data_IF_273286516909
#
_entry.id   IF_273286516909
#
_cell.length_a   1.000
_cell.length_b   1.000
_cell.length_c   1.000
_cell.angle_alpha   90.00
_cell.angle_beta   90.00
_cell.angle_gamma   90.00
#
_symmetry.space_group_name_H-M   'P 1'
#
loop_
_entity.id
_entity.type
_entity.pdbx_description
1 polymer ?
#
# COMPACT_ATOMS: atom_id res chain seq x y z
N UNK A 1 1.78 8.89 8.94
CA UNK A 1 0.65 8.88 8.46
C UNK A 1 0.54 7.99 7.14
N UNK A 2 -0.41 7.39 6.77
CA UNK A 2 0.06 5.94 5.26
C UNK A 2 0.08 6.88 3.80
N UNK A 3 1.10 6.30 2.99
CA UNK A 3 1.09 7.00 2.07
C UNK A 3 0.14 6.27 0.92
N UNK A 4 -0.61 6.88 0.35
CA UNK A 4 -2.15 6.37 -0.35
C UNK A 4 -1.58 6.44 -1.69
N UNK A 5 -1.99 5.57 -2.70
CA UNK A 5 -1.94 5.12 -3.93
C UNK A 5 -3.15 5.11 -4.69
N UNK A 6 -3.20 6.21 -5.02
CA UNK A 6 -4.94 6.47 -5.95
C UNK A 6 -5.27 6.81 -7.17
N UNK A 7 -5.66 6.06 -8.13
CA UNK A 7 -6.52 6.16 -9.28
C UNK A 7 -7.50 7.65 -9.68
N UNK A 8 -6.61 8.44 -9.43
CA UNK A 8 -7.57 9.75 -9.66
C UNK A 8 -6.97 10.82 -10.68
N UNK A 9 -7.84 11.83 -10.92
CA UNK A 9 -7.28 13.14 -11.50
C UNK A 9 -6.82 13.61 -10.65
N UNK A 10 -5.16 14.25 -10.72
CA UNK A 10 -4.91 14.98 -10.09
C UNK A 10 -5.50 16.42 -9.52
N UNK A 11 -5.77 16.86 -10.57
CA UNK A 11 -6.77 18.43 -10.97
C UNK A 11 -8.18 18.04 -9.75
N UNK A 12 -8.49 16.88 -9.18
CA UNK A 12 -9.90 16.74 -8.71
C UNK A 12 -9.57 16.32 -7.30
N UNK A 13 -8.06 16.30 -6.84
CA UNK A 13 -7.76 15.72 -5.56
C UNK A 13 -8.11 17.21 -4.12
N UNK A 14 -8.98 16.38 -3.27
CA UNK A 14 -8.58 17.72 -2.52
C UNK A 14 -8.29 17.55 -0.96
N UNK A 15 -6.88 18.05 -1.84
CA UNK A 15 -6.04 18.24 -0.80
C UNK A 15 -5.37 19.50 -0.41
N UNK A 16 -4.54 20.02 0.73
CA UNK A 16 -4.06 20.98 1.00
C UNK A 16 -2.94 21.62 -0.43
N UNK A 17 -2.53 20.35 -0.83
CA UNK A 17 -1.44 20.76 -1.91
C UNK A 17 -1.39 19.46 -3.10
N UNK A 18 -0.97 20.19 -4.04
CA UNK A 18 -0.71 19.17 -5.40
C UNK A 18 0.64 19.78 -6.23
N UNK A 19 1.01 18.50 -6.42
CA UNK A 19 2.41 18.85 -6.95
C UNK A 19 2.10 18.92 -8.80
N UNK A 20 2.86 19.98 -9.10
CA UNK A 20 2.72 19.91 -10.79
C UNK A 20 4.57 19.91 -11.07
N UNK A 21 4.53 18.80 -12.01
CA UNK A 21 5.59 18.14 -12.59
C UNK A 21 5.74 18.90 -14.09
N UNK A 22 7.08 20.05 -13.65
CA UNK A 22 6.65 20.93 -15.03
C UNK A 22 7.90 21.26 -16.06
N UNK A 23 8.33 22.40 -17.33
CA UNK A 23 10.05 22.19 -17.40
C UNK A 23 10.46 23.49 -16.75
N UNK A 24 11.64 23.99 -16.80
CA UNK A 24 12.11 24.93 -15.85
C UNK A 24 11.36 26.37 -16.38
N UNK A 25 11.09 26.52 -17.20
CA UNK A 25 10.26 27.72 -17.47
C UNK A 25 9.06 27.91 -16.86
N UNK A 26 8.51 27.09 -15.99
CA UNK A 26 7.09 26.83 -15.28
C UNK A 26 5.81 27.13 -16.07
N UNK A 27 6.24 26.49 -17.42
CA UNK A 27 5.72 27.24 -18.95
C UNK A 27 4.21 26.12 -19.25
N UNK A 28 3.91 25.21 -18.21
CA UNK A 28 2.87 23.72 -17.77
C UNK A 28 3.67 22.87 -19.06
N UNK A 29 4.55 22.84 -19.61
CA UNK A 29 4.62 21.55 -20.56
C UNK A 29 4.60 20.07 -19.80
N UNK A 30 3.95 18.87 -20.49
CA UNK A 30 3.76 17.84 -20.01
C UNK A 30 2.00 18.10 -19.68
N UNK A 31 1.76 16.59 -19.78
CA UNK A 31 0.10 15.80 -19.63
C UNK A 31 -0.09 16.88 -18.10
N UNK A 32 0.32 16.41 -17.03
CA UNK A 32 0.28 16.92 -15.54
C UNK A 32 -0.06 18.61 -15.47
N UNK A 33 1.26 19.27 -15.65
CA UNK A 33 1.30 21.05 -15.66
C UNK A 33 0.15 21.38 -16.85
N UNK A 34 -0.29 20.81 -18.07
CA UNK A 34 -1.33 21.80 -18.72
C UNK A 34 -2.48 21.01 -18.24
N UNK A 35 -2.96 19.69 -17.36
CA UNK A 35 -3.70 19.57 -16.90
C UNK A 35 -4.46 20.53 -15.67
N UNK A 36 -3.30 20.72 -14.35
CA UNK A 36 -3.37 21.99 -13.84
C UNK A 36 -3.68 23.16 -13.80
N UNK A 37 -2.78 23.60 -15.25
CA UNK A 37 -3.10 24.96 -15.55
C UNK A 37 -3.91 25.10 -16.18
N UNK A 38 -4.71 24.30 -17.07
CA UNK A 38 -6.38 24.87 -17.76
C UNK A 38 -7.11 24.29 -16.39
N UNK A 39 -6.97 23.74 -15.48
CA UNK A 39 -7.82 23.34 -14.65
C UNK A 39 -8.16 24.83 -13.34
N UNK A 40 -6.48 25.25 -13.07
CA UNK A 40 -6.57 26.36 -12.26
C UNK A 40 -7.26 28.11 -12.73
N UNK A 41 -6.72 27.86 -14.12
CA UNK A 41 -7.01 29.24 -14.68
C UNK A 41 -6.07 30.03 -15.00
N UNK A 42 -6.62 31.31 -15.61
CA UNK A 42 -6.02 32.56 -16.32
C UNK A 42 -4.81 33.31 -15.13
N UNK A 43 -5.54 33.10 -13.78
CA UNK A 43 -4.28 33.89 -12.77
C UNK A 43 -3.36 33.26 -12.62
N UNK A 44 -3.55 31.90 -12.65
CA UNK A 44 -2.58 30.80 -12.00
C UNK A 44 -1.19 31.10 -13.13
N UNK A 45 -1.96 31.45 -14.72
CA UNK A 45 -0.69 31.88 -15.46
C UNK A 45 0.02 32.86 -15.17
N UNK A 46 -0.44 33.97 -14.50
CA UNK A 46 0.05 34.76 -14.63
C UNK A 46 1.03 34.45 -13.19
N UNK A 47 0.19 34.09 -11.90
CA UNK A 47 1.33 33.59 -11.17
C UNK A 47 2.81 33.30 -11.42
N UNK A 48 2.41 31.64 -12.43
CA UNK A 48 4.06 31.26 -12.60
C UNK A 48 4.86 31.93 -13.70
N UNK A 49 4.02 33.04 -14.27
CA UNK A 49 5.15 33.65 -15.44
C UNK A 49 6.03 35.18 -14.68
N UNK A 50 5.11 35.17 -13.12
CA UNK A 50 6.08 35.73 -12.12
C UNK A 50 7.14 35.06 -11.23
N UNK A 51 6.73 33.67 -10.97
CA UNK A 51 7.40 33.04 -10.06
C UNK A 51 9.13 32.73 -11.19
N UNK A 52 8.71 32.82 -12.68
CA UNK A 52 10.30 33.07 -13.16
C UNK A 52 10.67 31.21 -13.48
N UNK A 53 11.73 30.90 -13.25
CA UNK A 53 12.46 29.39 -13.71
C UNK A 53 12.27 28.86 -12.22
N UNK A 54 12.19 27.57 -12.48
CA UNK A 54 12.14 26.42 -11.37
C UNK A 54 13.61 25.50 -11.59
N UNK A 55 14.72 25.24 -11.04
CA UNK A 55 16.09 24.63 -11.72
C UNK A 55 15.36 23.06 -11.16
N UNK A 56 15.76 22.29 -12.11
CA UNK A 56 16.15 20.92 -11.78
C UNK A 56 16.16 19.99 -9.77
N UNK A 57 15.46 19.48 -9.41
CA UNK A 57 14.97 19.54 -7.94
C UNK A 57 14.42 20.43 -7.20
N UNK A 58 14.47 21.89 -7.23
CA UNK A 58 13.71 22.59 -6.53
C UNK A 58 12.36 22.64 -6.72
N UNK A 59 11.30 23.20 -6.20
CA UNK A 59 10.31 23.29 -5.68
C UNK A 59 9.97 24.62 -5.64
N UNK A 60 8.92 24.99 -6.27
CA UNK A 60 7.71 26.56 -5.41
C UNK A 60 6.60 26.05 -5.33
N UNK A 61 5.73 27.22 -4.86
CA UNK A 61 4.61 27.61 -4.43
C UNK A 61 3.82 28.77 -5.08
N UNK A 62 2.29 28.06 -5.53
CA UNK A 62 1.34 29.09 -6.39
C UNK A 62 0.64 28.60 -5.51
N UNK A 63 -1.35 29.71 -5.18
CA UNK A 63 -2.09 29.17 -4.93
C UNK A 63 -2.78 28.08 -6.24
N UNK A 64 -3.50 27.74 -5.66
CA UNK A 64 -4.52 26.50 -6.23
C UNK A 64 -5.18 27.19 -7.35
N UNK A 65 -6.04 29.00 -7.04
CA UNK A 65 -6.89 29.02 -7.89
C UNK A 65 -8.41 28.81 -7.82
N UNK A 66 -8.98 27.73 -9.43
CA UNK A 66 -9.59 26.95 -9.11
C UNK A 66 -10.08 25.21 -8.97
N UNK A 67 -8.64 25.18 -8.21
CA UNK A 67 -8.68 24.14 -8.25
C UNK A 67 -8.89 23.59 -6.64
N UNK A 68 -9.68 22.50 -6.79
CA UNK A 68 -9.61 21.98 -5.29
C UNK A 68 -8.73 22.46 -4.01
N UNK A 69 -7.65 21.86 -4.11
CA UNK A 69 -6.66 22.29 -3.69
C UNK A 69 -5.93 23.75 -3.21
N UNK A 70 -5.28 23.85 -2.21
CA UNK A 70 -4.98 25.37 -1.95
C UNK A 70 -3.82 25.95 -2.55
N UNK A 71 -3.11 25.19 -2.61
CA UNK A 71 -1.95 25.25 -3.37
C UNK A 71 -1.31 24.39 -4.65
N UNK A 72 -0.55 24.80 -5.48
CA UNK A 72 0.40 23.94 -6.47
C UNK A 72 1.47 24.43 -5.68
N UNK A 73 2.44 22.70 -5.86
CA UNK A 73 4.07 23.30 -5.91
C UNK A 73 4.30 22.58 -7.06
N UNK A 74 5.39 23.69 -7.67
CA UNK A 74 5.77 23.67 -8.91
C UNK A 74 7.32 22.63 -8.74
N UNK A 75 7.60 21.59 -9.09
CA UNK A 75 8.95 20.71 -9.33
C UNK A 75 9.10 20.65 -10.66
N UNK A 76 10.49 21.04 -10.94
CA UNK A 76 11.58 20.36 -12.50
C UNK A 76 12.22 18.79 -12.31
N UNK A 77 11.22 18.03 -12.41
CA UNK A 77 11.89 16.45 -12.64
C UNK A 77 13.16 16.73 -13.69
N UNK A 78 14.25 15.87 -13.52
CA UNK A 78 15.18 15.56 -14.39
C UNK A 78 14.80 14.81 -15.68
N UNK A 79 15.67 15.33 -16.98
CA UNK A 79 15.61 14.75 -18.32
C UNK A 79 16.29 13.33 -18.02
N UNK A 80 15.95 12.06 -18.34
CA UNK A 80 16.72 10.86 -17.73
C UNK A 80 17.51 10.96 -18.86
N UNK A 81 18.88 10.50 -18.83
CA UNK A 81 20.28 10.57 -20.09
C UNK A 81 21.12 8.70 -19.49
N UNK A 82 20.24 8.13 -18.89
CA UNK A 82 21.53 7.24 -18.42
C UNK A 82 21.81 6.70 -17.32
N UNK A 83 20.93 7.83 -16.04
CA UNK A 83 21.05 7.29 -14.76
C UNK A 83 22.89 7.70 -14.21
N UNK A 84 23.54 7.93 -15.07
CA UNK A 84 24.84 8.69 -14.44
C UNK A 84 25.15 9.95 -14.04
N UNK A 85 24.12 10.95 -14.30
CA UNK A 85 24.84 12.32 -13.83
C UNK A 85 23.66 12.27 -12.53
N UNK A 86 23.57 11.55 -11.97
CA UNK A 86 22.69 12.17 -10.67
C UNK A 86 21.58 12.33 -10.81
N UNK A 87 21.23 12.20 -11.65
CA UNK A 87 19.59 12.04 -11.88
C UNK A 87 18.71 11.31 -11.11
N UNK A 88 18.80 10.59 -10.60
CA UNK A 88 18.14 9.55 -9.34
C UNK A 88 18.50 10.47 -8.24
N UNK A 89 19.07 11.72 -7.60
CA UNK A 89 19.15 12.31 -6.56
C UNK A 89 18.64 13.44 -7.04
N UNK A 90 18.33 14.29 -8.13
CA UNK A 90 17.53 15.07 -8.53
C UNK A 90 16.28 14.92 -8.72
N UNK A 91 15.63 13.66 -8.97
CA UNK A 91 14.35 12.75 -8.32
C UNK A 91 13.85 12.90 -6.77
N UNK A 92 14.60 12.69 -6.51
CA UNK A 92 15.04 12.48 -4.87
C UNK A 92 14.46 13.84 -4.38
N UNK A 93 15.25 14.88 -4.93
CA UNK A 93 15.12 16.17 -4.24
C UNK A 93 13.91 17.00 -5.14
N UNK A 94 13.60 16.54 -6.30
CA UNK A 94 11.45 16.77 -6.36
C UNK A 94 10.66 16.60 -5.00
N UNK A 95 11.18 15.74 -4.92
CA UNK A 95 9.68 14.91 -3.99
C UNK A 95 10.19 15.81 -2.12
N UNK A 96 11.57 15.79 -1.99
CA UNK A 96 12.09 16.01 -0.74
C UNK A 96 11.54 18.08 -0.50
N UNK A 97 12.09 18.42 -1.56
CA UNK A 97 11.67 19.76 -1.60
C UNK A 97 10.07 20.24 -1.52
N UNK A 98 9.36 19.64 -2.18
CA UNK A 98 8.54 19.55 -2.23
C UNK A 98 7.26 19.29 -0.93
N UNK A 99 7.33 18.23 -0.42
CA UNK A 99 7.30 17.92 1.00
C UNK A 99 7.46 18.79 1.77
N UNK A 100 8.93 19.35 1.96
CA UNK A 100 9.39 20.38 2.62
C UNK A 100 8.83 21.90 2.62
N UNK A 101 8.23 22.30 1.78
CA UNK A 101 7.55 23.44 1.16
C UNK A 101 5.76 23.31 1.48
N UNK A 102 5.49 22.11 1.11
CA UNK A 102 4.10 22.01 1.79
C UNK A 102 4.02 22.00 3.30
N UNK A 103 5.15 21.65 4.10
CA UNK A 103 5.10 21.62 5.76
C UNK A 103 4.89 22.77 5.86
N UNK A 104 6.39 24.09 5.30
CA UNK A 104 6.29 25.32 5.34
C UNK A 104 5.13 26.02 5.41
N UNK A 105 4.48 25.09 4.79
CA UNK A 105 3.24 26.51 4.27
C UNK A 105 2.09 25.61 5.10
N UNK A 106 2.20 24.92 6.10
CA UNK A 106 1.18 24.00 6.90
C UNK A 106 0.04 23.41 6.31
N UNK A 107 0.66 22.64 5.55
CA UNK A 107 -0.15 21.65 4.72
C UNK A 107 -0.45 20.23 5.50
N UNK A 108 -1.11 19.97 5.81
CA UNK A 108 -1.58 18.74 5.92
C UNK A 108 -2.07 16.89 5.34
N UNK A 109 -2.03 17.83 3.85
CA UNK A 109 -2.11 16.91 2.73
C UNK A 109 -1.34 17.20 1.83
N UNK A 110 -0.99 16.29 0.60
CA UNK A 110 -0.41 16.24 -0.39
C UNK A 110 -0.27 15.71 -1.46
N UNK A 111 -0.91 16.02 -2.62
CA UNK A 111 -0.58 14.94 -3.61
C UNK A 111 0.32 14.92 -4.89
N UNK A 112 1.36 14.17 -4.85
CA UNK A 112 1.75 14.02 -6.02
C UNK A 112 1.42 13.10 -7.69
N UNK A 113 2.19 13.50 -8.40
CA UNK A 113 2.11 12.66 -9.58
C UNK A 113 3.76 12.18 -9.73
N UNK A 114 3.79 10.86 -10.51
CA UNK A 114 5.03 9.95 -11.20
C UNK A 114 5.63 11.59 -11.71
N UNK A 115 6.46 12.11 -11.05
CA UNK A 115 7.78 12.83 -12.01
C UNK A 115 8.66 12.42 -12.50
N UNK A 116 9.07 12.56 -13.59
CA UNK A 116 9.84 12.45 -14.55
C UNK A 116 9.47 11.27 -15.59
N UNK A 117 8.66 10.36 -15.23
CA UNK A 117 8.13 8.57 -15.29
C UNK A 117 7.85 9.17 -16.98
N UNK A 118 7.34 10.27 -17.23
CA UNK A 118 6.91 10.52 -18.91
C UNK A 118 7.25 10.94 -19.68
N UNK A 119 7.10 12.00 -20.49
CA UNK A 119 8.34 13.13 -21.54
C UNK A 119 9.54 12.61 -20.82
N UNK A 120 10.03 12.94 -19.59
CA UNK A 120 11.18 12.83 -19.25
C UNK A 120 11.85 11.77 -19.15
N UNK A 121 11.16 10.60 -19.78
CA UNK A 121 11.70 9.03 -20.02
C UNK A 121 12.53 8.48 -18.66
N UNK A 122 12.40 9.53 -17.35
CA UNK A 122 12.75 8.09 -16.34
C UNK A 122 12.22 6.89 -16.43
N UNK A 123 12.56 6.05 -15.83
CA UNK A 123 12.55 4.32 -15.76
C UNK A 123 11.55 4.00 -14.65
N UNK A 124 10.20 3.54 -15.41
CA UNK A 124 9.01 3.69 -14.24
C UNK A 124 9.14 3.45 -12.63
N UNK A 125 10.01 1.98 -12.99
CA UNK A 125 10.22 0.91 -11.61
C UNK A 125 11.33 2.10 -10.57
N UNK A 126 12.34 2.45 -11.19
CA UNK A 126 12.95 3.29 -10.57
C UNK A 126 12.57 4.66 -10.13
N UNK A 127 11.47 5.23 -10.68
CA UNK A 127 10.85 6.42 -10.45
C UNK A 127 10.24 6.22 -9.32
N UNK A 128 9.57 4.97 -9.67
CA UNK A 128 8.49 4.51 -8.10
C UNK A 128 9.11 4.08 -7.04
N UNK A 129 10.26 3.53 -7.67
CA UNK A 129 11.23 3.46 -5.76
C UNK A 129 11.75 4.40 -5.45
N UNK A 130 12.11 5.65 -5.91
CA UNK A 130 12.68 6.84 -5.45
C UNK A 130 11.79 7.57 -5.17
N UNK A 131 10.18 7.62 -5.84
CA UNK A 131 9.43 8.75 -4.87
C UNK A 131 8.53 8.11 -3.68
N UNK A 132 8.92 6.22 -3.89
CA UNK A 132 8.12 5.64 -3.13
C UNK A 132 9.38 5.97 -1.37
N UNK A 133 10.40 5.49 -2.04
CA UNK A 133 11.31 5.55 -0.32
C UNK A 133 11.34 6.91 -0.03
N UNK A 134 11.31 7.76 -0.42
CA UNK A 134 11.49 8.94 -0.20
C UNK A 134 10.40 9.60 0.53
N UNK A 135 9.20 9.42 0.06
CA UNK A 135 7.73 9.65 0.85
C UNK A 135 7.67 8.51 2.54
N UNK A 136 8.36 7.80 2.24
CA UNK A 136 8.04 7.31 3.29
C UNK A 136 9.07 7.33 4.00
N UNK A 137 10.32 7.64 3.90
CA UNK A 137 11.36 8.12 4.81
C UNK A 137 10.77 9.40 5.50
N UNK A 138 10.33 10.21 4.48
CA UNK A 138 9.44 11.43 5.40
C UNK A 138 7.97 11.57 5.93
N UNK A 139 7.86 10.12 5.78
CA UNK A 139 6.55 10.25 6.52
C UNK A 139 6.89 9.65 8.11
N UNK A 140 8.53 9.12 8.63
CA UNK A 140 8.50 8.61 9.86
C UNK A 140 8.42 9.78 10.46
N UNK A 141 8.72 10.84 10.34
CA UNK A 141 8.96 12.65 10.81
C UNK A 141 7.63 13.50 10.73
N UNK A 142 6.74 13.10 10.19
CA UNK A 142 5.35 14.02 9.79
C UNK A 142 4.37 13.14 10.33
N UNK A 143 3.33 13.66 10.71
CA UNK A 143 1.73 13.18 10.06
C UNK A 143 0.75 13.89 9.18
N UNK A 144 2.08 14.18 7.93
CA UNK A 144 0.92 14.53 6.82
C UNK A 144 0.52 13.71 5.68
N UNK A 145 -0.98 13.53 5.46
CA UNK A 145 -1.30 12.44 4.51
C UNK A 145 -1.06 12.97 3.06
N UNK A 146 -0.31 11.90 2.60
CA UNK A 146 0.59 12.13 1.69
C UNK A 146 -0.30 10.93 0.41
N UNK A 147 -0.54 11.23 -0.66
CA UNK A 147 -1.07 11.14 -2.10
C UNK A 147 0.01 10.82 -2.67
N UNK A 148 0.18 9.31 -3.21
CA UNK A 148 0.73 9.29 -4.83
C UNK A 148 -0.57 8.76 -5.82
N UNK A 149 -0.94 9.82 -6.91
CA UNK A 149 -2.00 9.76 -7.89
C UNK A 149 -1.28 9.34 -9.49
N UNK A 150 -1.83 8.77 -9.44
CA UNK A 150 -1.59 7.97 -10.78
C UNK A 150 -3.13 8.11 -11.74
N UNK A 151 -2.77 8.45 -13.30
CA UNK A 151 -3.72 8.64 -14.21
C UNK A 151 -4.28 7.60 -14.89
N UNK A 152 -3.49 6.37 -15.16
CA UNK A 152 -3.67 5.44 -15.91
C UNK A 152 -3.37 4.26 -15.19
N UNK A 153 -3.51 2.93 -15.00
CA UNK A 153 -3.01 1.82 -14.76
C UNK A 153 -1.74 1.79 -14.84
N UNK A 154 -1.05 1.63 -16.24
CA UNK A 154 0.20 1.66 -17.09
C UNK A 154 1.10 2.54 -16.75
N UNK A 155 0.86 3.60 -15.70
CA UNK A 155 1.70 4.47 -15.18
C UNK A 155 2.69 3.83 -13.36
N UNK A 156 1.51 2.66 -13.19
CA UNK A 156 1.92 1.99 -12.09
C UNK A 156 1.84 0.49 -12.40
N UNK A 157 2.91 0.13 -12.48
CA UNK A 157 2.95 -1.79 -12.98
C UNK A 157 4.13 -2.13 -12.38
N UNK A 158 3.58 -3.16 -11.69
CA UNK A 158 4.66 -4.27 -10.93
C UNK A 158 5.62 -4.65 -11.94
N UNK A 159 7.04 -4.51 -11.26
CA UNK A 159 8.02 -4.94 -12.44
C UNK A 159 7.51 -6.51 -13.44
N UNK A 160 8.26 -6.23 -14.38
CA UNK A 160 7.81 -7.61 -15.18
C UNK A 160 8.33 -8.98 -14.58
N UNK A 161 9.22 -8.76 -13.86
CA UNK A 161 9.60 -10.16 -12.90
C UNK A 161 8.85 -10.41 -12.10
N UNK A 162 8.48 -9.36 -11.32
CA UNK A 162 7.27 -9.34 -10.31
C UNK A 162 6.14 -10.15 -10.72
N UNK A 163 5.69 -9.70 -11.47
CA UNK A 163 4.73 -10.35 -12.23
C UNK A 163 4.38 -11.59 -12.71
N UNK A 164 5.99 -12.06 -13.20
CA UNK A 164 6.09 -13.32 -13.54
C UNK A 164 6.43 -14.47 -12.35
N UNK A 165 7.65 -14.10 -11.50
CA UNK A 165 7.37 -14.61 -10.12
C UNK A 165 5.42 -15.26 -9.54
N UNK A 166 4.83 -13.94 -9.72
CA UNK A 166 3.76 -13.91 -8.91
C UNK A 166 2.65 -14.66 -9.61
N UNK A 167 3.02 -14.92 -11.13
CA UNK A 167 2.08 -15.40 -12.37
C UNK A 167 2.34 -16.35 -11.92
N UNK A 168 3.88 -17.23 -12.00
CA UNK A 168 4.68 -18.92 -11.67
C UNK A 168 3.75 -19.40 -10.36
N UNK A 169 4.00 -18.41 -9.41
CA UNK A 169 3.20 -18.89 -7.54
C UNK A 169 1.94 -19.31 -8.18
N UNK A 170 0.77 -18.32 -8.59
CA UNK A 170 -0.38 -18.94 -8.87
C UNK A 170 -0.78 -20.00 -9.63
N UNK A 171 0.14 -19.95 -10.71
CA UNK A 171 -0.12 -21.28 -11.28
C UNK A 171 0.28 -22.88 -11.08
N UNK A 172 1.67 -22.42 -10.18
CA UNK A 172 2.20 -23.40 -9.34
C UNK A 172 1.00 -24.34 -8.38
N UNK A 173 0.44 -22.88 -7.36
CA UNK A 173 -0.86 -23.41 -6.64
C UNK A 173 -2.40 -23.80 -7.19
N UNK A 174 -2.49 -23.61 -8.48
CA UNK A 174 -3.28 -24.00 -9.12
C UNK A 174 -2.91 -25.72 -9.74
N UNK A 175 -1.77 -26.03 -10.12
CA UNK A 175 -1.56 -27.09 -10.66
C UNK A 175 -0.94 -28.12 -9.42
N UNK A 176 -0.71 -27.63 -7.89
CA UNK A 176 -0.51 -28.32 -6.38
C UNK A 176 -1.82 -28.80 -6.54
N UNK A 177 -2.95 -27.70 -6.52
CA UNK A 177 -4.28 -28.29 -5.86
C UNK A 177 -5.03 -29.23 -6.68
N UNK A 178 -5.24 -29.33 -8.25
CA UNK A 178 -5.51 -30.39 -9.31
C UNK A 178 -4.67 -31.30 -9.12
N UNK A 179 -3.57 -31.44 -8.81
CA UNK A 179 -2.78 -32.87 -8.23
C UNK A 179 -3.17 -33.80 -7.01
N UNK A 180 -3.65 -32.21 -5.99
CA UNK A 180 -4.43 -32.60 -4.69
C UNK A 180 -5.50 -33.64 -4.80
N UNK A 181 -6.73 -32.63 -5.80
CA UNK A 181 -7.73 -33.90 -5.86
C UNK A 181 -7.91 -34.40 -6.73
N UNK A 182 -7.04 -34.75 -7.87
CA UNK A 182 -6.65 -35.80 -8.38
C UNK A 182 -6.11 -37.05 -7.75
N UNK A 183 -5.20 -37.42 -6.72
CA UNK A 183 -4.79 -38.26 -5.92
C UNK A 183 -5.78 -38.05 -4.90
N UNK A 184 -6.72 -37.38 -4.46
CA UNK A 184 -8.10 -38.08 -3.56
C UNK A 184 -9.34 -38.67 -4.34
N UNK A 185 -9.32 -38.12 -5.32
CA UNK A 185 -9.91 -39.07 -6.79
C UNK A 185 -9.79 -40.43 -7.14
N UNK A 186 -8.48 -41.08 -6.99
CA UNK A 186 -7.27 -41.76 -7.01
C UNK A 186 -8.11 -42.98 -6.13
N UNK A 187 -7.75 -42.36 -4.51
CA UNK A 187 -7.61 -42.53 -3.24
C UNK A 187 -9.12 -43.34 -3.18
N UNK A 188 -10.12 -42.42 -3.63
CA UNK A 188 -11.40 -42.86 -3.37
C UNK A 188 -12.18 -44.21 -4.07
N UNK A 189 -11.34 -44.02 -5.53
CA UNK A 189 -11.59 -44.71 -6.80
C UNK A 189 -10.80 -46.32 -6.10
N UNK A 190 -9.86 -46.20 -5.54
CA UNK A 190 -9.19 -47.89 -4.90
C UNK A 190 -9.77 -47.83 -3.71
N UNK A 191 -10.86 -47.41 -2.76
CA UNK A 191 -11.44 -47.54 -1.74
C UNK A 191 -12.81 -48.20 -2.17
N UNK A 192 -13.12 -48.51 -3.14
CA UNK A 192 -14.59 -48.99 -3.78
C UNK A 192 -14.19 -50.53 -4.14
N UNK A 193 -13.82 -51.03 -3.02
CA UNK A 193 -13.75 -52.61 -2.54
C UNK A 193 -13.79 -52.64 -0.90
N UNK A 194 -15.64 -53.10 -1.33
CA UNK A 194 -15.82 -53.90 0.28
C UNK A 194 -15.31 -53.13 1.75
N UNK A 195 -16.00 -51.79 2.23
CA UNK A 195 -15.76 -52.34 3.53
C UNK A 195 -17.34 -51.40 3.87
N UNK A 196 -17.89 -51.67 4.34
CA UNK A 196 -19.20 -51.17 5.36
C UNK A 196 -18.38 -49.47 6.13
N UNK A 197 -19.64 -48.55 5.23
CA UNK A 197 -19.39 -47.16 6.16
C UNK A 197 -19.57 -47.53 7.72
N UNK A 198 -18.75 -47.61 8.30
CA UNK A 198 -18.90 -47.64 9.67
C UNK A 198 -18.80 -45.71 9.79
N UNK A 199 -19.89 -45.38 9.87
CA UNK A 199 -20.07 -44.34 10.46
C UNK A 199 -19.56 -43.87 11.71
N UNK A 200 -18.43 -44.51 11.91
CA UNK A 200 -17.78 -43.77 13.19
C UNK A 200 -18.15 -43.30 13.72
N UNK A 201 -19.30 -42.67 14.29
CA UNK A 201 -19.53 -41.35 14.54
C UNK A 201 -18.32 -40.47 15.14
N UNK A 202 -18.10 -39.01 14.86
CA UNK A 202 -17.60 -38.48 15.36
C UNK A 202 -18.46 -38.47 17.06
N UNK A 203 -17.48 -39.35 17.87
CA UNK A 203 -18.38 -39.11 19.11
C UNK A 203 -17.75 -37.61 19.83
N UNK A 204 -18.68 -36.97 19.35
CA UNK A 204 -18.89 -35.87 20.15
C UNK A 204 -18.63 -35.92 21.32
N UNK A 205 -17.84 -35.77 22.40
CA UNK A 205 -17.53 -35.86 23.68
C UNK A 205 -18.24 -34.65 24.19
N UNK A 206 -19.26 -34.50 23.94
CA UNK A 206 -20.35 -33.78 24.66
C UNK A 206 -19.32 -34.42 26.27
N UNK A 207 -18.62 -33.61 26.85
CA UNK A 207 -18.30 -33.65 28.34
C UNK A 207 -19.81 -32.21 29.07
N UNK A 208 -20.68 -33.73 28.91
CA UNK A 208 -22.02 -33.25 29.79
C UNK A 208 -21.45 -32.85 31.21
N UNK A 209 -21.42 -31.47 31.33
CA UNK A 209 -21.10 -30.60 32.63
C UNK A 209 -20.14 -29.58 32.75
N UNK A 210 -19.94 -28.93 31.28
CA UNK A 210 -19.16 -27.61 31.23
C UNK A 210 -20.60 -26.39 31.30
N UNK A 211 -20.90 -25.71 32.35
CA UNK A 211 -21.55 -24.44 32.11
C UNK A 211 -21.27 -23.62 31.27
N UNK A 212 -22.20 -23.37 30.65
CA UNK A 212 -21.98 -21.94 29.51
C UNK A 212 -20.41 -21.27 30.17
N UNK A 213 -20.78 -20.61 31.16
CA UNK A 213 -19.82 -20.02 32.55
C UNK A 213 -18.64 -20.52 32.13
N UNK A 214 -18.38 -21.49 31.98
CA UNK A 214 -17.06 -22.03 31.94
C UNK A 214 -16.38 -22.27 30.56
N UNK A 215 -17.38 -22.25 29.28
CA UNK A 215 -17.37 -22.58 28.58
C UNK A 215 -16.83 -21.00 27.76
N UNK A 216 -17.56 -20.04 28.24
CA UNK A 216 -17.09 -19.03 28.34
C UNK A 216 -15.77 -18.10 28.82
N UNK A 217 -15.38 -19.02 29.78
CA UNK A 217 -13.99 -18.51 30.50
C UNK A 217 -12.89 -19.31 29.57
N UNK A 218 -13.15 -20.20 28.99
CA UNK A 218 -11.82 -20.82 28.14
C UNK A 218 -11.88 -20.00 26.92
N UNK A 219 -12.34 -19.09 26.97
CA UNK A 219 -11.85 -17.99 25.56
C UNK A 219 -10.68 -18.21 24.84
N UNK A 220 -10.15 -18.45 23.89
CA UNK A 220 -8.92 -18.01 23.13
C UNK A 220 -8.63 -16.62 23.09
N UNK A 221 -6.99 -16.45 23.09
CA UNK A 221 -6.60 -15.28 23.29
C UNK A 221 -7.19 -14.13 22.04
N UNK A 222 -7.87 -13.29 22.44
CA UNK A 222 -8.43 -12.09 21.36
C UNK A 222 -7.42 -11.57 20.26
N UNK A 223 -7.74 -11.32 19.05
CA UNK A 223 -6.97 -10.47 18.30
C UNK A 223 -6.49 -9.61 18.67
N UNK A 224 -6.87 -8.55 19.53
CA UNK A 224 -5.97 -7.56 20.38
C UNK A 224 -5.04 -7.85 21.43
N UNK A 225 -5.03 -9.21 22.00
CA UNK A 225 -4.12 -9.61 22.74
C UNK A 225 -3.17 -10.54 21.95
N UNK A 226 -3.76 -10.98 21.14
CA UNK A 226 -2.50 -11.92 20.32
C UNK A 226 -1.60 -10.67 19.28
N UNK A 227 -2.41 -9.55 18.65
CA UNK A 227 -1.22 -8.16 18.20
C UNK A 227 -0.44 -7.72 19.33
N UNK A 228 -0.73 -7.03 20.31
CA UNK A 228 0.19 -7.06 21.50
C UNK A 228 1.06 -7.64 22.12
N UNK A 229 0.82 -8.49 22.15
CA UNK A 229 2.21 -9.66 22.19
C UNK A 229 2.85 -9.76 21.54
N UNK A 230 2.50 -10.12 20.28
CA UNK A 230 3.41 -10.29 18.89
C UNK A 230 4.51 -8.70 18.89
N UNK A 231 3.73 -8.05 19.12
CA UNK A 231 4.62 -6.51 19.18
C UNK A 231 5.93 -6.49 19.84
N UNK A 232 5.21 -6.47 21.41
CA UNK A 232 6.12 -6.91 22.35
C UNK A 232 6.97 -8.23 22.24
N UNK A 233 6.89 -9.35 21.47
CA UNK A 233 7.93 -9.87 21.14
C UNK A 233 9.03 -10.01 20.51
N UNK A 234 8.59 -9.33 19.50
CA UNK A 234 9.42 -8.53 17.90
C UNK A 234 10.20 -7.13 18.46
N UNK A 235 10.10 -6.53 19.60
CA UNK A 235 10.79 -5.76 20.38
C UNK A 235 10.08 -4.39 19.42
N UNK A 236 8.73 -4.07 18.61
CA UNK A 236 8.80 -3.19 17.81
C UNK A 236 8.30 -1.86 19.12
N UNK A 237 8.29 -0.71 18.68
CA UNK A 237 7.67 0.30 19.15
C UNK A 237 6.40 0.68 18.22
N UNK A 238 5.62 1.12 19.34
CA UNK A 238 3.92 0.86 18.50
C UNK A 238 3.59 1.99 17.12
N UNK A 239 4.62 3.00 16.97
CA UNK A 239 5.08 3.98 16.01
C UNK A 239 5.56 3.70 15.02
N UNK A 240 6.29 2.32 14.99
CA UNK A 240 7.47 1.79 13.82
C UNK A 240 6.05 0.81 13.76
N UNK A 241 5.19 0.03 14.07
CA UNK A 241 4.36 -0.60 13.68
C UNK A 241 3.31 -0.48 12.66
N UNK A 242 2.76 1.06 12.82
CA UNK A 242 1.82 1.74 12.28
C UNK A 242 2.29 2.12 11.27
N UNK A 243 3.16 2.90 11.39
CA UNK A 243 3.82 3.38 10.07
C UNK A 243 4.60 2.26 8.77
N UNK A 244 4.62 0.88 9.45
CA UNK A 244 5.32 -0.21 8.40
C UNK A 244 3.63 -1.05 7.98
N UNK A 245 2.90 -0.94 8.80
CA UNK A 245 1.44 -0.92 8.56
C UNK A 245 0.26 -0.16 7.65
N UNK A 246 1.58 0.99 6.75
CA UNK A 246 0.55 2.12 6.14
C UNK A 246 -0.79 2.18 7.11
N UNK A 247 -0.18 2.29 8.06
CA UNK A 247 -2.15 2.91 8.79
C UNK A 247 -1.36 4.13 9.50
N UNK A 248 -2.58 5.23 9.81
CA UNK A 248 -2.53 6.09 10.41
C UNK A 248 -2.69 5.89 12.32
N UNK A 249 -1.99 6.99 12.76
CA UNK A 249 -1.71 7.36 14.10
C UNK A 249 -2.71 6.76 14.88
N UNK A 250 -4.08 7.51 14.43
CA UNK A 250 -5.32 7.54 14.84
C UNK A 250 -5.99 6.06 14.63
N UNK A 251 -5.53 5.58 13.56
CA UNK A 251 -6.67 4.25 13.18
C UNK A 251 -5.92 2.96 14.16
N UNK A 252 -4.30 3.02 14.33
CA UNK A 252 -4.37 2.28 15.13
C UNK A 252 -4.24 2.67 17.08
N UNK A 253 -4.50 3.85 17.19
CA UNK A 253 -5.05 4.14 18.32
C UNK A 253 -6.72 3.47 18.78
N UNK A 254 -7.49 3.83 17.55
CA UNK A 254 -8.54 2.85 17.78
C UNK A 254 -8.23 0.92 18.11
N UNK A 255 -6.95 0.38 17.26
CA UNK A 255 -6.99 -0.62 17.32
C UNK A 255 -6.17 -1.23 18.92
N UNK A 256 -5.67 -0.04 19.61
CA UNK A 256 -5.03 -0.43 20.76
C UNK A 256 -6.04 -0.11 21.81
N UNK A 257 -7.17 0.81 21.91
CA UNK A 257 -7.46 1.07 22.85
C UNK A 257 -8.88 0.87 23.06
N UNK A 258 -9.60 -0.01 21.83
CA UNK A 258 -10.32 -0.85 21.97
C UNK A 258 -10.57 -2.21 21.69
N UNK A 259 -10.73 -3.20 22.83
CA UNK A 259 -10.37 -4.24 22.75
C UNK A 259 -11.04 -4.90 21.65
N UNK A 260 -12.49 -4.80 21.79
CA UNK A 260 -13.27 -5.41 20.83
C UNK A 260 -13.68 -5.02 19.30
N UNK A 261 -12.25 -4.11 19.10
CA UNK A 261 -12.20 -3.49 17.56
C UNK A 261 -11.88 -4.52 16.81
N UNK A 262 -13.22 -5.06 15.74
CA UNK A 262 -12.65 -5.39 14.33
C UNK A 262 -11.76 -4.44 13.16
N UNK A 263 -10.81 -5.14 13.12
CA UNK A 263 -10.35 -4.20 11.54
C UNK A 263 -10.26 -5.32 10.53
N UNK A 264 -10.66 -4.50 9.51
CA UNK A 264 -10.48 -5.00 8.29
C UNK A 264 -9.78 -5.87 7.97
N UNK A 265 -9.92 -6.70 7.32
CA UNK A 265 -9.06 -8.14 6.61
C UNK A 265 -7.38 -7.63 6.21
N UNK A 266 -7.79 -6.43 5.11
CA UNK A 266 -6.45 -5.73 5.00
C UNK A 266 -5.50 -5.21 5.86
N UNK A 267 -5.94 -4.76 6.82
CA UNK A 267 -5.14 -3.98 8.19
C UNK A 267 -4.80 -5.18 9.10
N UNK A 268 -5.33 -5.98 8.91
CA UNK A 268 -4.53 -7.33 9.42
C UNK A 268 -3.51 -8.24 8.94
N UNK A 269 -3.80 -7.58 7.34
CA UNK A 269 -2.32 -8.31 6.66
C UNK A 269 -1.53 -7.28 6.49
N UNK A 270 -2.07 -5.82 6.94
CA UNK A 270 -1.10 -4.61 7.18
C UNK A 270 0.38 -4.85 7.82
N UNK A 271 -0.62 -5.07 9.27
CA UNK A 271 -0.15 -5.93 10.55
C UNK A 271 1.27 -6.79 10.44
N UNK A 272 0.19 -7.95 9.96
CA UNK A 272 1.32 -9.08 9.57
C UNK A 272 2.49 -8.79 9.11
N UNK A 273 2.55 -7.95 7.92
CA UNK A 273 3.23 -7.41 7.14
C UNK A 273 4.47 -6.29 7.96
N UNK A 274 4.01 -5.80 8.74
CA UNK A 274 4.67 -4.45 9.54
C UNK A 274 5.68 -5.25 10.86
N UNK A 275 4.64 -6.69 11.14
CA UNK A 275 5.50 -7.03 12.48
C UNK A 275 6.22 -8.43 11.89
N UNK A 276 6.84 -8.50 10.14
CA UNK A 276 7.42 -9.65 9.53
C UNK A 276 7.33 -10.93 10.34
N UNK A 277 5.45 -11.42 10.01
CA UNK A 277 5.03 -12.58 10.53
C UNK A 277 5.31 -13.25 9.52
N UNK A 278 5.22 -14.94 10.08
CA UNK A 278 5.82 -15.86 9.28
C UNK A 278 4.35 -16.09 8.80
N UNK A 279 4.47 -17.08 7.51
CA UNK A 279 2.67 -17.92 6.92
C UNK A 279 2.17 -18.08 8.46
N UNK A 280 2.55 -18.67 9.15
CA UNK A 280 1.55 -19.63 9.86
C UNK A 280 1.30 -18.76 11.28
N UNK A 281 2.03 -18.04 11.94
CA UNK A 281 1.82 -16.72 12.54
C UNK A 281 0.81 -15.84 12.00
N UNK A 282 0.80 -15.29 10.33
CA UNK A 282 0.25 -14.74 9.46
C UNK A 282 -1.69 -15.42 9.95
N UNK A 283 -1.48 -16.33 9.41
CA UNK A 283 -2.72 -17.57 9.46
C UNK A 283 -3.38 -17.31 10.98
N UNK A 284 -2.78 -17.68 12.28
CA UNK A 284 -3.38 -17.20 13.35
C UNK A 284 -3.83 -16.20 13.61
N UNK A 285 -2.96 -15.34 13.12
CA UNK A 285 -3.74 -13.35 13.55
C UNK A 285 -4.84 -13.26 13.02
N UNK A 286 -4.70 -13.85 11.47
CA UNK A 286 -6.10 -13.55 10.85
C UNK A 286 -7.47 -14.30 11.42
N UNK A 287 -6.95 -15.30 11.96
CA UNK A 287 -7.88 -16.55 12.81
C UNK A 287 -9.02 -15.77 13.74
N UNK A 288 -7.84 -15.03 14.50
CA UNK A 288 -8.24 -14.19 15.92
C UNK A 288 -8.99 -13.46 15.40
N UNK A 289 -8.54 -12.63 14.26
CA UNK A 289 -9.70 -11.38 13.67
C UNK A 289 -11.15 -11.64 12.61
N UNK A 290 -11.30 -12.86 12.74
CA UNK A 290 -12.28 -13.82 12.37
C UNK A 290 -12.03 -13.61 10.81
N UNK A 291 -10.97 -13.77 10.45
CA UNK A 291 -10.95 -13.98 8.96
C UNK A 291 -9.65 -15.56 8.66
N UNK A 292 -9.73 -16.29 7.44
CA UNK A 292 -9.02 -17.16 6.76
C UNK A 292 -8.65 -16.51 5.73
N UNK A 293 -6.91 -17.29 5.58
CA UNK A 293 -6.32 -16.58 3.73
C UNK A 293 -6.84 -18.08 3.29
N UNK A 294 -7.11 -17.34 2.33
CA UNK A 294 -7.64 -18.35 0.74
C UNK A 294 -6.71 -18.40 -0.56
N UNK A 295 -6.09 -19.15 -1.08
CA UNK A 295 -6.26 -19.24 -2.42
C UNK A 295 -7.40 -18.72 -3.15
N UNK A 296 -8.07 -18.89 -2.84
CA UNK A 296 -9.48 -18.48 -3.58
C UNK A 296 -9.65 -16.75 -3.99
N UNK A 297 -9.23 -16.35 -3.19
CA UNK A 297 -8.82 -14.67 -3.31
C UNK A 297 -7.33 -14.24 -3.37
N UNK A 298 -7.41 -13.34 -4.83
CA UNK A 298 -6.38 -12.73 -5.48
C UNK A 298 -5.08 -11.97 -4.56
N UNK A 299 -6.05 -11.42 -3.60
CA UNK A 299 -5.36 -10.81 -2.48
C UNK A 299 -4.73 -11.31 -1.72
N UNK A 300 -5.19 -12.70 -1.02
CA UNK A 300 -4.58 -13.33 -0.42
C UNK A 300 -3.22 -14.18 -0.66
N UNK A 301 -3.45 -14.66 -1.80
CA UNK A 301 -3.00 -15.00 -2.74
C UNK A 301 -1.21 -14.51 -3.06
N UNK A 302 -1.72 -13.10 -3.27
CA UNK A 302 -0.89 -12.48 -3.29
C UNK A 302 0.36 -11.84 -2.36
N UNK A 303 -0.67 -11.53 -0.93
CA UNK A 303 0.41 -11.22 -0.03
C UNK A 303 0.88 -12.81 0.76
N UNK A 304 0.34 -14.13 0.73
CA UNK A 304 1.16 -14.94 0.54
C UNK A 304 2.02 -15.45 -0.11
N UNK A 305 2.34 -14.84 -1.44
CA UNK A 305 3.41 -15.04 -1.85
C UNK A 305 4.58 -14.07 -1.66
N UNK A 306 4.35 -12.58 -1.04
CA UNK A 306 5.19 -11.62 -0.34
C UNK A 306 5.99 -12.27 1.05
N UNK A 307 4.64 -12.98 2.07
CA UNK A 307 4.84 -13.27 3.07
C UNK A 307 6.26 -14.56 3.21
N UNK A 308 6.18 -15.57 2.36
CA UNK A 308 6.69 -16.41 1.48
C UNK A 308 7.81 -16.31 1.49
N UNK A 309 8.35 -15.37 0.34
CA UNK A 309 9.31 -15.27 -0.01
C UNK A 309 10.39 -13.84 0.83
N UNK A 310 9.71 -14.13 1.65
CA UNK A 310 10.33 -13.22 3.13
C UNK A 310 10.27 -11.29 2.61
N UNK A 311 9.22 -10.97 1.90
CA UNK A 311 9.17 -10.03 0.84
C UNK A 311 8.36 -8.60 1.87
N UNK A 312 8.84 -8.05 2.90
CA UNK A 312 7.79 -7.10 3.76
C UNK A 312 7.79 -5.94 3.33
N UNK A 313 7.98 -5.08 2.12
CA UNK A 313 7.53 -3.97 1.89
C UNK A 313 6.02 -3.64 1.25
N UNK A 314 5.64 -3.03 2.64
CA UNK A 314 4.29 -2.74 2.16
C UNK A 314 3.96 -1.77 0.81
N UNK A 315 4.47 -0.77 0.43
CA UNK A 315 4.79 -0.15 -0.86
C UNK A 315 4.81 -0.67 -2.03
N UNK A 316 5.63 -2.08 -2.15
CA UNK A 316 5.86 -3.03 -3.20
C UNK A 316 4.75 -3.82 -3.45
N UNK A 317 4.20 -4.26 -1.97
CA UNK A 317 3.19 -5.35 -1.88
C UNK A 317 1.73 -4.27 -2.66
N UNK A 318 1.59 -3.18 -2.07
CA UNK A 318 0.24 -1.75 -2.83
C UNK A 318 0.39 -2.11 -4.08
N UNK A 319 1.60 -1.84 -4.74
CA UNK A 319 1.78 -1.23 -5.94
C UNK A 319 1.70 -2.84 -6.86
N UNK A 320 1.61 -3.89 -6.12
CA UNK A 320 1.04 -5.33 -6.58
C UNK A 320 -0.07 -5.21 -6.84
N UNK A 321 -0.59 -5.16 -5.65
CA UNK A 321 -2.31 -5.38 -4.97
C UNK A 321 -3.03 -4.37 -6.50
N UNK A 322 -2.49 -2.78 -6.48
CA UNK A 322 -2.98 -2.35 -7.34
C UNK A 322 -3.39 -2.79 -8.58
N UNK A 323 -2.27 -3.10 -9.33
CA UNK A 323 -1.61 -3.87 -10.50
C UNK A 323 -2.92 -4.75 -10.94
N UNK A 324 -3.08 -5.73 -10.24
CA UNK A 324 -4.09 -6.40 -10.22
C UNK A 324 -5.76 -6.44 -9.29
N UNK A 325 -5.67 -5.13 -9.41
CA UNK A 325 -7.39 -4.20 -9.14
C UNK A 325 -8.03 -4.86 -7.70
N UNK A 326 -6.45 -5.55 -6.84
CA UNK A 326 -6.93 -5.47 -5.47
C UNK A 326 -7.24 -4.54 -4.40
N UNK A 327 -8.08 -4.74 -3.10
CA UNK A 327 -7.96 -3.93 -2.60
C UNK A 327 -6.56 -3.47 -1.57
N UNK A 328 -5.82 -2.41 -1.48
CA UNK A 328 -4.74 -2.37 -0.72
C UNK A 328 -4.79 -2.67 0.66
N UNK A 329 -3.50 -2.98 1.15
CA UNK A 329 -2.96 -3.34 2.59
C UNK A 329 -3.24 -1.45 3.26
N UNK A 330 -3.47 -1.50 4.71
CA UNK A 330 -2.74 -0.19 5.38
C UNK A 330 -4.97 0.17 5.48
N UNK A 331 -4.67 1.58 5.37
CA UNK A 331 -5.93 2.39 5.55
C UNK A 331 -6.35 3.18 4.16
N UNK A 332 -7.79 3.23 4.33
CA UNK A 332 -7.77 3.50 2.82
C UNK A 332 -7.79 4.98 2.43
N UNK A 333 -6.89 5.65 1.38
CA UNK A 333 -7.38 6.98 1.17
C UNK A 333 -9.16 7.32 0.99
N UNK A 334 -9.43 8.19 1.58
CA UNK A 334 -10.88 8.81 1.71
C UNK A 334 -11.15 9.43 0.31
#
# INVERSE_FOLDING_TARGET
MPLNIVRQDITKMHTDAIVAAEGHDLSSHGMVGSAIANAAGTDYQKECEKLGTCKTGEAKITKGYNLPAKYVIHTTGPKYTGGNNGEDLLLKACYENALKLAEENGCESIAFPLISTGGYGFPKEEGIKIATDTITGYLENTDMDIYLVVYDKESLTASKTLRSEIQEYIDDNYVRRNRAFRNLEREDLDMVGEAPVVYSGLEKKHAAGTSLENFIKDRDESFHETLFKLIKEKGMKNSEVYTRANLSKSHFSKIKNDPDYRPKKETVFALAIALRLTLDETRELMKKAGYAVSHSFMLDTIVEYFITNGKYNIVEINITLFDYDQPLLGEKAL
#
